data_IF_167997917823
#
_entry.id   IF_167997917823
#
_cell.length_a   1.000
_cell.length_b   1.000
_cell.length_c   1.000
_cell.angle_alpha   90.00
_cell.angle_beta   90.00
_cell.angle_gamma   90.00
#
_symmetry.space_group_name_H-M   'P 1'
#
loop_
_entity.id
_entity.type
_entity.pdbx_description
1 polymer ?
#
# COMPACT_ATOMS: atom_id res chain seq x y z
N UNK A 1 21.90 -36.66 28.16
CA UNK A 1 21.31 -36.12 26.82
C UNK A 1 19.84 -37.15 27.20
N UNK A 2 18.86 -36.61 27.26
CA UNK A 2 18.00 -38.09 26.71
C UNK A 2 17.41 -38.10 25.65
N UNK A 3 17.66 -39.02 24.37
CA UNK A 3 16.67 -38.99 23.39
C UNK A 3 15.57 -39.64 22.86
N UNK A 4 14.20 -39.29 22.28
CA UNK A 4 13.52 -39.96 22.35
C UNK A 4 13.40 -40.45 20.76
N UNK A 5 13.27 -41.12 20.05
CA UNK A 5 13.64 -41.54 18.51
C UNK A 5 12.32 -42.53 18.51
N UNK A 6 12.01 -42.19 17.39
CA UNK A 6 10.79 -43.31 16.85
C UNK A 6 11.58 -44.70 15.80
N UNK A 7 11.22 -45.70 16.34
CA UNK A 7 11.43 -47.17 15.79
C UNK A 7 11.50 -46.66 14.36
N UNK A 8 12.02 -47.74 13.69
CA UNK A 8 11.87 -47.78 12.01
C UNK A 8 11.27 -49.29 11.96
N UNK A 9 10.68 -49.84 12.98
CA UNK A 9 9.90 -51.08 12.60
C UNK A 9 8.52 -50.67 12.89
N UNK A 10 7.46 -51.14 12.09
CA UNK A 10 6.00 -51.18 12.15
C UNK A 10 5.69 -51.30 13.40
N UNK A 11 4.76 -50.94 14.17
CA UNK A 11 4.88 -50.87 15.39
C UNK A 11 5.33 -50.32 16.70
N UNK A 12 6.53 -49.71 16.07
CA UNK A 12 7.86 -48.87 16.96
C UNK A 12 7.76 -47.63 17.50
N UNK A 13 6.65 -47.14 16.54
CA UNK A 13 6.61 -45.57 16.32
C UNK A 13 6.31 -44.94 17.61
N UNK A 14 6.99 -43.88 18.28
CA UNK A 14 6.89 -42.55 19.52
C UNK A 14 5.19 -42.69 19.48
N UNK A 15 4.11 -43.59 20.48
CA UNK A 15 2.92 -43.54 20.42
C UNK A 15 2.55 -42.59 21.97
N UNK A 16 2.65 -41.22 21.88
CA UNK A 16 2.24 -40.99 23.62
C UNK A 16 0.53 -40.78 23.43
N UNK A 17 0.12 -41.55 24.46
CA UNK A 17 -1.15 -41.05 25.02
C UNK A 17 -1.11 -40.00 25.81
N UNK A 18 -2.55 -38.84 25.28
CA UNK A 18 -1.92 -37.83 26.11
C UNK A 18 -2.68 -38.09 27.39
N UNK A 19 -2.69 -36.79 28.28
CA UNK A 19 -3.65 -36.58 29.36
C UNK A 19 -4.71 -37.02 29.27
N UNK A 20 -5.53 -37.30 30.11
CA UNK A 20 -7.19 -37.51 30.28
C UNK A 20 -7.91 -36.34 29.22
N UNK A 21 -7.58 -34.64 29.02
CA UNK A 21 -7.94 -33.96 28.07
C UNK A 21 -7.98 -33.93 26.34
N UNK A 22 -6.73 -35.11 25.91
CA UNK A 22 -6.60 -35.23 24.89
C UNK A 22 -5.19 -34.41 24.46
N UNK A 23 -5.00 -33.80 25.12
CA UNK A 23 -3.44 -32.26 24.75
C UNK A 23 -2.45 -33.36 24.99
N UNK A 24 -1.03 -33.18 24.44
CA UNK A 24 0.25 -33.46 24.37
C UNK A 24 0.89 -32.57 24.96
N UNK A 25 1.86 -32.44 25.64
CA UNK A 25 2.67 -31.26 26.38
C UNK A 25 4.07 -31.90 26.12
N UNK A 26 5.03 -30.67 25.95
CA UNK A 26 6.13 -30.75 26.24
C UNK A 26 6.73 -30.08 27.21
N UNK A 27 7.16 -30.67 27.88
CA UNK A 27 7.72 -29.77 29.25
C UNK A 27 8.95 -29.80 29.74
N UNK A 28 9.85 -28.38 29.91
CA UNK A 28 10.85 -28.28 30.92
C UNK A 28 11.10 -28.45 32.13
N UNK A 29 12.01 -28.87 33.12
CA UNK A 29 11.84 -28.81 34.64
C UNK A 29 10.60 -29.54 34.62
N UNK A 30 10.21 -30.82 34.42
CA UNK A 30 9.00 -31.70 34.46
C UNK A 30 7.61 -30.69 34.96
N UNK A 31 7.48 -29.69 34.79
CA UNK A 31 6.58 -29.18 35.61
C UNK A 31 5.54 -28.32 34.30
N UNK A 32 6.68 -27.35 33.66
CA UNK A 32 5.82 -26.54 32.84
C UNK A 32 6.18 -27.06 31.38
N UNK A 33 4.42 -26.37 31.12
CA UNK A 33 4.78 -26.86 29.70
C UNK A 33 5.55 -25.50 28.87
N UNK A 34 6.17 -26.20 27.66
CA UNK A 34 6.90 -25.25 26.82
C UNK A 34 6.10 -25.20 25.28
N UNK A 35 5.48 -26.25 24.77
CA UNK A 35 4.90 -26.60 23.46
C UNK A 35 3.72 -27.75 24.25
N UNK A 36 2.55 -27.00 23.49
CA UNK A 36 1.21 -27.98 23.86
C UNK A 36 0.98 -28.53 22.52
N UNK A 37 -0.04 -29.46 21.98
CA UNK A 37 -0.51 -30.00 20.62
C UNK A 37 -1.94 -30.19 21.82
N UNK A 38 -2.71 -28.93 21.36
CA UNK A 38 -4.40 -29.47 21.53
C UNK A 38 -5.29 -30.03 20.64
N UNK A 39 -6.09 -31.17 20.94
CA UNK A 39 -7.13 -31.91 20.45
C UNK A 39 -7.47 -31.50 18.72
N UNK A 40 -7.35 -30.45 18.77
CA UNK A 40 -7.30 -29.95 17.27
C UNK A 40 -6.51 -29.67 16.22
N UNK A 41 -5.02 -29.71 16.97
CA UNK A 41 -3.67 -30.14 16.46
C UNK A 41 -3.41 -29.10 16.35
N UNK A 42 -3.87 -27.84 17.24
CA UNK A 42 -3.21 -26.33 16.90
C UNK A 42 -2.05 -26.67 18.03
N UNK A 43 -1.28 -25.75 17.83
CA UNK A 43 0.04 -25.46 18.70
C UNK A 43 -0.02 -24.33 19.70
N UNK A 44 -0.02 -24.52 20.82
CA UNK A 44 0.08 -23.37 22.19
C UNK A 44 1.58 -23.64 22.52
N UNK A 45 1.88 -22.08 23.05
CA UNK A 45 3.68 -22.22 23.17
C UNK A 45 3.09 -21.05 24.37
N UNK A 46 4.64 -21.38 25.30
CA UNK A 46 4.44 -20.78 26.74
C UNK A 46 3.85 -21.86 27.65
N UNK A 47 4.52 -21.15 28.69
CA UNK A 47 3.66 -21.83 30.30
C UNK A 47 2.36 -22.30 30.17
N UNK A 48 1.61 -21.08 30.11
CA UNK A 48 -0.07 -20.98 29.54
C UNK A 48 -0.13 -21.02 28.14
N UNK A 49 -0.57 -21.96 27.45
CA UNK A 49 -0.73 -22.05 26.21
C UNK A 49 -0.77 -20.95 25.41
N UNK A 50 -0.40 -20.63 24.73
CA UNK A 50 -0.89 -19.84 23.72
C UNK A 50 -1.27 -20.01 22.41
N UNK A 51 -2.18 -20.17 21.39
CA UNK A 51 -2.64 -20.54 20.11
C UNK A 51 -2.35 -19.67 18.97
N UNK A 52 -2.35 -18.32 19.31
CA UNK A 52 -2.91 -17.28 18.72
C UNK A 52 -3.60 -17.15 17.77
N UNK A 53 -4.15 -16.32 16.91
CA UNK A 53 -5.35 -16.15 15.98
C UNK A 53 -4.77 -15.71 14.57
N UNK A 54 -5.82 -16.38 13.99
CA UNK A 54 -5.53 -16.44 12.62
C UNK A 54 -4.49 -15.35 11.64
N UNK A 55 -4.03 -15.95 10.91
CA UNK A 55 -3.34 -14.67 10.12
C UNK A 55 -1.52 -14.20 11.31
N UNK A 56 -1.81 -15.10 12.34
CA UNK A 56 -0.69 -14.46 13.21
C UNK A 56 0.89 -15.65 12.87
N UNK A 57 1.59 -15.82 13.33
CA UNK A 57 3.09 -16.41 12.91
C UNK A 57 3.53 -16.21 14.43
N UNK A 58 4.35 -17.55 14.41
CA UNK A 58 5.30 -17.98 16.11
C UNK A 58 6.51 -16.88 15.62
N UNK A 59 6.46 -15.97 16.54
CA UNK A 59 7.74 -15.29 16.61
C UNK A 59 8.82 -15.81 17.66
N UNK A 60 9.83 -15.93 17.21
CA UNK A 60 11.40 -15.95 18.18
C UNK A 60 11.48 -15.17 18.78
N UNK A 61 11.52 -15.31 20.05
CA UNK A 61 11.44 -13.89 21.05
C UNK A 61 13.13 -13.87 21.69
N UNK A 62 13.87 -14.68 20.89
CA UNK A 62 15.32 -14.90 21.29
C UNK A 62 15.82 -16.01 22.09
N UNK A 63 16.85 -16.17 22.84
CA UNK A 63 17.61 -17.40 23.88
C UNK A 63 16.80 -17.55 25.06
N UNK A 64 16.27 -16.37 25.98
CA UNK A 64 16.04 -16.19 27.15
C UNK A 64 14.21 -16.08 27.52
N UNK A 65 13.73 -16.23 25.99
CA UNK A 65 12.03 -16.58 26.16
C UNK A 65 11.53 -16.66 25.45
N UNK A 66 10.54 -17.87 26.33
CA UNK A 66 9.50 -18.48 24.57
C UNK A 66 9.01 -17.91 23.48
N UNK A 67 8.82 -18.58 21.99
CA UNK A 67 8.24 -17.88 20.72
C UNK A 67 6.99 -17.52 21.22
N UNK A 68 6.69 -16.53 21.11
CA UNK A 68 5.23 -15.89 20.97
C UNK A 68 4.62 -15.42 19.79
N UNK A 69 3.01 -15.78 19.65
CA UNK A 69 2.47 -15.34 18.09
C UNK A 69 2.05 -13.82 18.41
N UNK A 70 2.84 -13.74 17.03
CA UNK A 70 2.98 -12.18 16.56
C UNK A 70 2.35 -12.01 15.44
N UNK A 71 1.56 -10.80 15.28
CA UNK A 71 1.08 -10.16 14.01
C UNK A 71 2.18 -9.63 13.22
N UNK A 72 2.31 -10.89 11.86
CA UNK A 72 3.30 -10.08 10.98
C UNK A 72 3.33 -8.71 10.95
N UNK A 73 4.70 -8.23 11.05
CA UNK A 73 4.78 -6.86 10.54
C UNK A 73 4.29 -6.33 9.03
N UNK A 74 3.05 -5.66 9.05
CA UNK A 74 2.89 -4.97 7.60
C UNK A 74 3.93 -4.59 6.89
N UNK A 75 4.00 -5.00 5.78
CA UNK A 75 5.33 -4.77 4.62
C UNK A 75 5.42 -2.80 4.87
N UNK A 76 6.65 -2.17 4.65
CA UNK A 76 7.05 -1.07 4.62
C UNK A 76 6.12 -0.33 4.01
N UNK A 77 5.27 -0.84 2.88
CA UNK A 77 4.25 -0.88 1.98
C UNK A 77 3.19 -1.55 1.83
N UNK A 78 1.38 -0.71 1.97
CA UNK A 78 0.53 -1.93 2.01
C UNK A 78 -0.65 -1.15 0.82
N UNK A 79 -0.82 -2.25 0.14
CA UNK A 79 -1.71 -1.81 -0.92
C UNK A 79 -2.82 -1.52 -0.69
N UNK A 80 -3.49 -0.25 -0.63
CA UNK A 80 -4.89 -0.09 0.04
C UNK A 80 -5.96 -0.22 -0.83
N UNK A 81 -5.83 0.19 -1.90
CA UNK A 81 -6.51 0.67 -3.14
C UNK A 81 -6.16 0.26 -4.23
N UNK A 82 -7.15 -0.54 -5.68
CA UNK A 82 -6.98 -0.76 -6.82
C UNK A 82 -8.25 -0.23 -7.75
N UNK A 83 -8.04 0.85 -8.75
CA UNK A 83 -8.90 0.83 -9.71
C UNK A 83 -8.40 0.28 -10.53
N UNK A 84 -9.13 0.17 -11.30
CA UNK A 84 -9.24 0.35 -13.03
C UNK A 84 -10.51 1.60 -13.50
N UNK A 85 -9.86 2.37 -14.04
CA UNK A 85 -10.62 3.30 -14.97
C UNK A 85 -11.95 3.33 -15.54
N UNK A 86 -13.14 3.58 -15.69
CA UNK A 86 -14.31 3.50 -16.52
C UNK A 86 -14.12 4.63 -17.46
N UNK A 87 -15.14 4.58 -18.08
CA UNK A 87 -15.32 5.90 -19.78
C UNK A 87 -16.15 7.06 -18.43
N UNK A 88 -15.91 7.04 -17.41
CA UNK A 88 -15.86 8.46 -16.44
C UNK A 88 -14.99 9.69 -16.35
N UNK A 89 -15.61 10.88 -15.85
CA UNK A 89 -13.94 12.06 -15.59
C UNK A 89 -13.99 12.03 -14.84
N UNK A 90 -13.80 11.54 -13.54
CA UNK A 90 -13.47 11.17 -12.06
C UNK A 90 -13.33 9.90 -12.07
N UNK A 91 -11.24 9.20 -11.37
CA UNK A 91 -10.95 8.21 -10.22
C UNK A 91 -11.03 8.84 -9.43
N UNK A 92 -12.53 7.96 -8.41
CA UNK A 92 -12.52 8.77 -7.36
C UNK A 92 -12.06 7.53 -5.99
N UNK A 93 -10.98 8.22 -5.11
CA UNK A 93 -10.60 7.65 -3.89
C UNK A 93 -10.59 8.55 -2.77
N UNK A 94 -11.82 9.14 -2.47
CA UNK A 94 -12.53 10.27 -2.15
C UNK A 94 -12.58 9.86 -0.22
N UNK A 95 -11.92 8.73 0.49
CA UNK A 95 -11.70 8.12 1.49
C UNK A 95 -11.06 7.38 1.82
N UNK A 96 -9.73 7.15 1.09
CA UNK A 96 -8.58 5.91 0.65
C UNK A 96 -7.78 6.27 2.01
N UNK A 97 -7.48 7.36 2.23
CA UNK A 97 -6.09 8.28 3.18
C UNK A 97 -7.19 7.93 4.39
N UNK A 98 -6.11 7.04 5.71
CA UNK A 98 -6.46 6.70 6.57
C UNK A 98 -5.59 7.18 7.59
N UNK A 99 -5.78 7.72 9.08
CA UNK A 99 -4.66 7.62 10.39
C UNK A 99 -3.47 6.70 10.46
N UNK A 100 -3.65 5.61 9.70
CA UNK A 100 -2.88 4.81 9.51
C UNK A 100 -1.30 5.24 9.03
N UNK A 101 -1.21 6.20 8.25
CA UNK A 101 0.00 6.95 7.07
C UNK A 101 -0.11 7.68 7.16
N UNK A 102 0.97 8.46 7.12
CA UNK A 102 1.58 10.17 6.67
C UNK A 102 1.61 9.83 5.22
N UNK A 103 2.00 9.11 4.52
CA UNK A 103 2.92 8.78 3.37
C UNK A 103 1.86 7.85 2.44
N UNK A 104 1.50 8.49 1.22
CA UNK A 104 0.70 7.79 0.59
C UNK A 104 2.04 7.62 -1.19
N UNK A 105 1.98 6.29 -1.46
CA UNK A 105 2.35 5.53 -2.97
C UNK A 105 1.61 5.67 -3.89
N UNK A 106 0.42 6.53 -5.25
CA UNK A 106 0.02 6.61 -5.65
C UNK A 106 0.74 6.07 -7.30
N UNK A 107 0.42 5.05 -7.74
CA UNK A 107 0.73 4.45 -8.84
C UNK A 107 -0.27 4.54 -10.08
N UNK A 108 0.07 4.78 -11.14
CA UNK A 108 -0.76 5.04 -12.47
C UNK A 108 0.32 3.95 -13.19
N UNK A 109 -0.31 3.32 -13.80
CA UNK A 109 0.21 2.26 -15.06
C UNK A 109 -0.94 2.26 -16.21
N UNK A 110 -0.67 2.41 -17.63
CA UNK A 110 -1.06 2.55 -18.98
C UNK A 110 -2.56 2.82 -18.83
N UNK A 111 -2.61 4.58 -18.28
CA UNK A 111 -3.41 5.18 -18.03
C UNK A 111 -3.73 6.04 -19.40
N UNK A 112 -5.15 6.04 -19.89
CA UNK A 112 -5.21 6.70 -21.26
C UNK A 112 -6.36 7.45 -21.13
N UNK A 113 -6.03 8.47 -21.64
CA UNK A 113 -7.26 9.46 -22.50
C UNK A 113 -8.33 9.11 -23.14
N UNK A 114 -9.61 10.01 -23.55
CA UNK A 114 -10.05 9.63 -24.72
C UNK A 114 -9.76 11.06 -25.88
N UNK A 115 -9.24 12.08 -24.87
CA UNK A 115 -9.15 12.83 -25.85
C UNK A 115 -7.02 13.33 -25.22
N UNK A 116 -6.29 14.11 -25.92
CA UNK A 116 -5.12 14.47 -25.75
C UNK A 116 -5.13 15.60 -24.65
N UNK A 117 -4.71 15.10 -23.54
CA UNK A 117 -4.93 15.69 -22.06
C UNK A 117 -3.88 15.28 -20.49
N UNK A 118 -4.01 15.69 -20.09
CA UNK A 118 -2.59 15.52 -18.75
C UNK A 118 -3.67 15.12 -17.00
N UNK A 119 -2.74 14.43 -16.68
CA UNK A 119 -4.28 13.70 -15.47
C UNK A 119 -3.38 14.38 -14.28
N UNK A 120 -4.85 14.96 -13.85
CA UNK A 120 -4.53 16.26 -12.85
C UNK A 120 -5.03 15.23 -11.35
N UNK A 121 -4.51 15.77 -10.22
CA UNK A 121 -5.00 15.20 -9.25
C UNK A 121 -5.57 16.66 -8.43
N UNK A 122 -6.62 15.89 -7.17
CA UNK A 122 -7.34 17.35 -6.39
C UNK A 122 -7.73 16.32 -5.34
N UNK A 123 -7.30 16.67 -3.93
CA UNK A 123 -7.39 15.83 -2.24
C UNK A 123 -8.81 16.36 -2.09
N UNK A 124 -9.16 15.64 -1.23
CA UNK A 124 -10.45 15.43 -1.16
C UNK A 124 -10.43 15.44 0.77
N UNK A 125 -11.46 16.59 1.11
CA UNK A 125 -11.71 16.73 2.92
C UNK A 125 -13.27 15.89 3.01
N UNK A 126 -13.62 15.35 4.06
CA UNK A 126 -15.12 15.01 4.31
C UNK A 126 -15.29 14.45 2.86
N UNK A 127 -14.89 13.80 2.37
CA UNK A 127 -15.73 13.16 0.96
C UNK A 127 -15.48 13.49 -0.23
N UNK A 128 -15.60 15.38 -0.15
CA UNK A 128 -15.59 16.39 -1.71
C UNK A 128 -14.53 16.66 -1.58
N UNK A 129 -13.98 16.72 -2.84
CA UNK A 129 -12.86 17.61 -3.40
C UNK A 129 -12.72 18.79 -3.51
N UNK A 130 -11.23 19.69 -2.83
CA UNK A 130 -10.61 20.25 -2.95
C UNK A 130 -10.60 21.17 -3.71
N UNK A 131 -10.99 22.40 -4.61
CA UNK A 131 -10.88 23.12 -5.90
C UNK A 131 -10.54 24.42 -5.65
N UNK A 132 -9.42 24.67 -4.83
CA UNK A 132 -8.95 25.67 -4.68
C UNK A 132 -7.72 25.75 -3.80
N UNK A 133 -6.55 26.74 -3.86
CA UNK A 133 -5.21 26.98 -3.12
C UNK A 133 -4.34 25.88 -3.42
N UNK A 134 -4.20 25.35 -4.27
CA UNK A 134 -3.19 24.57 -4.83
C UNK A 134 -2.22 25.58 -5.39
N UNK A 135 -0.88 24.93 -5.08
CA UNK A 135 0.43 25.35 -5.46
C UNK A 135 1.06 24.37 -6.13
N UNK A 136 1.34 24.76 -7.45
CA UNK A 136 2.03 23.16 -8.43
C UNK A 136 3.00 23.90 -9.36
N UNK A 137 4.12 22.97 -9.50
CA UNK A 137 5.26 23.71 -10.24
C UNK A 137 5.38 22.23 -10.95
N UNK A 138 5.67 22.53 -12.07
CA UNK A 138 5.73 21.48 -13.52
C UNK A 138 6.61 21.36 -14.24
N UNK A 139 7.90 20.72 -14.04
CA UNK A 139 9.30 20.68 -14.13
C UNK A 139 9.45 20.00 -15.72
N UNK A 140 10.44 20.65 -16.80
CA UNK A 140 10.64 20.23 -17.66
C UNK A 140 10.90 19.18 -18.61
N UNK A 141 9.90 18.77 -19.30
CA UNK A 141 10.88 17.53 -20.53
C UNK A 141 12.05 17.82 -20.80
N UNK A 142 12.71 15.81 -20.36
CA UNK A 142 13.94 16.01 -20.47
C UNK A 142 14.38 16.25 -22.06
N UNK A 143 13.07 16.15 -23.43
CA UNK A 143 13.73 16.63 -24.46
C UNK A 143 13.84 17.47 -25.34
N UNK A 144 13.08 18.73 -24.67
CA UNK A 144 13.04 20.03 -24.92
C UNK A 144 13.38 21.33 -24.45
N UNK A 145 14.42 21.02 -23.19
CA UNK A 145 14.94 22.00 -22.49
C UNK A 145 14.11 23.38 -21.94
N UNK A 146 12.83 22.56 -22.14
CA UNK A 146 11.95 23.93 -21.25
C UNK A 146 11.76 24.26 -19.43
N UNK A 147 12.25 25.08 -19.15
CA UNK A 147 12.10 26.01 -17.49
C UNK A 147 10.47 24.96 -16.94
N UNK A 148 10.72 24.81 -15.83
CA UNK A 148 9.50 24.45 -15.02
C UNK A 148 8.72 25.99 -14.85
N UNK A 149 7.49 25.84 -14.98
CA UNK A 149 6.08 27.09 -15.03
C UNK A 149 5.33 26.16 -13.55
N UNK A 150 5.33 27.31 -12.80
CA UNK A 150 4.91 27.77 -11.86
C UNK A 150 3.34 28.14 -11.47
N UNK A 151 2.21 27.47 -10.79
CA UNK A 151 0.74 27.61 -10.68
C UNK A 151 -0.09 27.70 -9.87
N UNK A 152 -0.14 28.44 -9.25
CA UNK A 152 -1.82 28.91 -8.89
C UNK A 152 -2.68 27.89 -9.22
N UNK A 153 -3.23 27.12 -8.78
CA UNK A 153 -4.26 26.15 -9.54
C UNK A 153 -5.69 25.76 -8.33
N UNK A 154 -6.22 25.27 -9.24
CA UNK A 154 -7.23 24.50 -8.44
C UNK A 154 -7.27 22.75 -8.57
N UNK A 155 -5.78 22.65 -9.08
CA UNK A 155 -5.56 21.28 -8.70
C UNK A 155 -4.22 21.27 -9.04
N UNK A 156 -3.56 20.07 -8.35
CA UNK A 156 -2.31 19.15 -8.31
C UNK A 156 -1.96 18.88 -10.14
N UNK A 157 -0.56 18.34 -10.31
CA UNK A 157 -0.73 17.86 -11.56
C UNK A 157 0.17 16.72 -11.45
N UNK A 158 0.14 15.38 -12.17
CA UNK A 158 0.71 14.46 -11.76
C UNK A 158 1.27 13.65 -13.03
N UNK A 159 1.20 14.00 -14.15
CA UNK A 159 1.44 14.02 -15.30
C UNK A 159 1.09 15.27 -16.79
N UNK A 160 2.00 14.83 -17.36
CA UNK A 160 1.89 15.62 -18.87
C UNK A 160 1.29 15.38 -19.38
N UNK A 161 0.71 16.13 -20.46
CA UNK A 161 0.23 15.94 -21.59
C UNK A 161 0.54 14.67 -22.72
N UNK A 162 -0.65 13.69 -22.96
CA UNK A 162 -0.59 12.65 -23.99
C UNK A 162 -1.06 13.60 -25.40
N UNK A 163 -0.37 13.81 -26.07
CA UNK A 163 -0.55 14.61 -27.37
C UNK A 163 -1.62 13.87 -28.41
N UNK A 164 -2.11 12.38 -28.09
CA UNK A 164 -2.80 11.63 -28.65
C UNK A 164 -3.62 11.00 -27.95
N UNK A 165 -4.76 10.71 -28.46
CA UNK A 165 -5.88 9.69 -28.11
C UNK A 165 -5.34 8.58 -27.83
N UNK A 166 -4.70 8.05 -28.84
CA UNK A 166 -3.38 6.42 -28.59
C UNK A 166 -2.39 6.65 -27.64
N UNK A 167 -2.27 7.49 -27.32
CA UNK A 167 -1.21 7.62 -26.42
C UNK A 167 -1.58 6.83 -24.81
N UNK A 168 -0.46 6.68 -23.92
CA UNK A 168 -0.99 6.06 -22.32
C UNK A 168 0.20 6.73 -21.77
N UNK A 169 -0.39 6.71 -20.30
CA UNK A 169 0.62 7.55 -19.40
C UNK A 169 0.88 6.76 -18.26
N UNK A 170 2.18 6.39 -17.48
CA UNK A 170 2.26 5.92 -16.69
C UNK A 170 2.75 6.87 -15.45
N UNK A 171 2.67 7.16 -14.31
CA UNK A 171 2.93 7.87 -13.29
C UNK A 171 3.38 7.27 -11.71
N UNK A 172 3.92 7.63 -10.89
CA UNK A 172 4.21 7.55 -9.69
C UNK A 172 4.35 8.96 -8.57
N UNK A 173 3.14 8.94 -7.86
CA UNK A 173 3.00 10.47 -7.16
C UNK A 173 3.66 9.83 -5.47
N UNK A 174 4.08 10.53 -4.78
CA UNK A 174 4.25 10.60 -3.22
C UNK A 174 3.40 11.79 -2.69
N UNK A 175 2.77 11.52 -2.08
CA UNK A 175 2.14 12.15 -1.63
C UNK A 175 2.32 12.30 0.70
N UNK A 176 2.90 13.52 1.27
CA UNK A 176 3.41 13.48 2.46
C UNK A 176 2.38 14.01 2.97
N UNK A 177 2.51 14.25 4.65
CA UNK A 177 1.65 15.28 5.55
C UNK A 177 0.42 15.02 5.23
N UNK A 178 -0.56 13.93 4.99
CA UNK A 178 -2.22 13.20 5.12
C UNK A 178 -2.47 13.59 6.30
N UNK A 179 -1.82 13.87 7.77
CA UNK A 179 -2.52 13.08 8.91
C UNK A 179 -2.03 14.80 9.80
N UNK A 180 -1.22 15.71 9.29
CA UNK A 180 -1.29 17.25 9.76
C UNK A 180 -1.65 18.13 9.11
N UNK A 181 -1.63 19.42 10.21
CA UNK A 181 -2.60 20.47 10.22
C UNK A 181 -1.52 21.34 8.95
N UNK A 182 -0.49 21.07 8.80
CA UNK A 182 0.57 21.71 7.59
C UNK A 182 0.04 21.41 5.83
N UNK A 183 0.54 22.06 5.15
CA UNK A 183 0.91 22.15 4.04
C UNK A 183 1.04 20.38 3.20
N UNK A 184 0.41 19.72 2.51
CA UNK A 184 -0.29 18.70 1.77
C UNK A 184 0.92 19.01 1.07
N UNK A 185 1.81 17.88 0.90
CA UNK A 185 2.56 18.01 -0.87
C UNK A 185 2.67 16.42 -1.35
N UNK A 186 3.01 17.05 -2.66
CA UNK A 186 2.87 15.60 -3.85
C UNK A 186 3.94 15.85 -4.49
N UNK A 187 4.95 15.30 -4.84
CA UNK A 187 6.09 15.04 -6.15
C UNK A 187 5.49 13.88 -6.93
N UNK A 188 5.55 13.99 -8.14
CA UNK A 188 4.73 13.19 -8.94
C UNK A 188 6.21 13.01 -10.03
N UNK A 189 6.64 11.86 -10.64
CA UNK A 189 7.52 11.39 -12.14
C UNK A 189 6.38 10.71 -13.12
N UNK A 190 6.20 11.36 -13.85
CA UNK A 190 5.60 10.62 -15.07
C UNK A 190 6.30 10.00 -16.54
N UNK A 191 5.74 8.86 -17.24
CA UNK A 191 6.09 9.00 -18.54
C UNK A 191 4.55 9.06 -19.32
N UNK A 192 5.36 9.51 -20.40
CA UNK A 192 4.05 9.62 -21.62
C UNK A 192 4.67 8.85 -23.10
N UNK A 193 3.98 7.72 -23.28
CA UNK A 193 4.10 7.42 -24.56
C UNK A 193 2.97 8.08 -25.74
N UNK A 194 3.56 9.08 -26.84
CA UNK A 194 2.58 9.33 -27.21
C UNK A 194 2.29 9.15 -28.85
N UNK A 195 1.70 7.69 -29.16
CA UNK A 195 1.55 7.23 -29.94
C UNK A 195 2.59 6.97 -31.35
N UNK A 196 3.73 7.68 -31.29
CA UNK A 196 4.81 7.45 -31.58
C UNK A 196 6.26 7.47 -31.03
N UNK A 197 7.10 6.19 -31.13
CA UNK A 197 7.97 6.41 -30.45
C UNK A 197 8.75 7.54 -29.36
N UNK A 198 7.86 8.65 -28.98
CA UNK A 198 8.57 9.68 -28.43
C UNK A 198 8.42 9.02 -27.10
N UNK A 199 9.17 9.15 -25.84
CA UNK A 199 9.00 8.96 -24.36
C UNK A 199 9.27 10.05 -24.26
N UNK A 200 8.30 11.36 -23.29
CA UNK A 200 8.57 12.47 -22.60
C UNK A 200 8.27 11.98 -20.90
N UNK A 201 8.97 12.37 -20.68
CA UNK A 201 9.79 12.13 -18.72
C UNK A 201 9.16 13.37 -17.84
N UNK A 202 8.55 13.45 -17.40
CA UNK A 202 8.09 14.90 -16.26
C UNK A 202 7.82 14.86 -15.41
N UNK A 203 8.39 15.79 -14.08
CA UNK A 203 8.81 15.58 -12.55
C UNK A 203 7.75 16.84 -12.45
N UNK A 204 6.34 16.42 -11.72
CA UNK A 204 5.76 17.56 -11.04
C UNK A 204 6.04 17.91 -9.54
N UNK A 205 5.84 19.23 -8.72
CA UNK A 205 5.80 19.41 -7.26
C UNK A 205 4.67 20.29 -7.23
N UNK A 206 3.34 19.91 -6.36
CA UNK A 206 1.83 20.42 -5.80
C UNK A 206 2.32 20.17 -4.44
N UNK A 207 1.02 21.04 -3.91
CA UNK A 207 0.77 21.31 -2.46
C UNK A 207 -0.43 22.24 -2.32
N UNK A 208 -1.22 21.67 -1.29
CA UNK A 208 -2.43 22.13 -0.96
C UNK A 208 -2.31 23.06 0.40
N UNK A 209 -2.93 23.86 1.16
CA UNK A 209 -3.35 24.24 2.08
C UNK A 209 -4.33 24.07 2.62
N UNK A 210 -4.91 22.93 3.62
CA UNK A 210 -6.26 22.65 3.67
C UNK A 210 -6.24 21.56 4.99
N UNK A 211 -6.90 21.57 5.76
CA UNK A 211 -7.28 20.91 6.80
C UNK A 211 -7.23 19.32 6.71
N UNK A 212 -7.61 18.34 7.18
CA UNK A 212 -7.38 16.90 7.05
C UNK A 212 -7.66 16.61 6.13
N UNK A 213 -6.84 15.92 5.30
CA UNK A 213 -7.36 15.30 3.55
C UNK A 213 -7.66 13.66 3.78
N UNK A 214 -8.89 13.26 3.67
CA UNK A 214 -9.35 11.33 3.31
C UNK A 214 -9.08 10.93 2.38
N UNK A 215 -8.88 11.84 1.03
CA UNK A 215 -8.17 11.08 -0.03
C UNK A 215 -8.25 11.79 -1.68
N UNK A 216 -8.34 11.81 -2.15
CA UNK A 216 -7.99 12.12 -3.66
C UNK A 216 -8.53 11.96 -4.84
N UNK A 217 -9.02 12.55 -5.96
CA UNK A 217 -9.25 11.83 -7.66
C UNK A 217 -8.69 12.32 -8.03
N UNK A 218 -8.56 12.08 -9.18
CA UNK A 218 -7.55 11.99 -10.69
C UNK A 218 -8.82 11.81 -11.94
N UNK A 219 -8.32 12.88 -12.17
CA UNK A 219 -9.01 13.30 -13.92
C UNK A 219 -7.99 13.77 -15.21
N UNK A 220 -8.53 13.66 -16.26
CA UNK A 220 -7.59 14.38 -17.37
C UNK A 220 -8.51 15.77 -17.36
N UNK A 221 -7.93 17.15 -17.58
CA UNK A 221 -8.07 18.20 -17.15
C UNK A 221 -8.75 18.84 -18.35
N UNK A 222 -8.66 18.45 -19.28
CA UNK A 222 -9.41 19.22 -20.60
C UNK A 222 -10.67 18.30 -20.86
N UNK A 223 -11.29 18.09 -19.63
CA UNK A 223 -12.92 17.48 -20.14
C UNK A 223 -12.54 16.04 -20.10
N UNK A 224 -11.81 15.47 -20.65
CA UNK A 224 -12.20 14.07 -21.59
C UNK A 224 -12.10 13.18 -20.39
N UNK A 225 -13.05 11.91 -20.69
CA UNK A 225 -13.48 10.98 -20.03
C UNK A 225 -12.05 9.91 -19.68
N UNK A 226 -11.64 8.86 -18.97
CA UNK A 226 -11.33 7.74 -18.98
C UNK A 226 -11.59 6.82 -20.44
N UNK A 227 -10.21 6.05 -20.59
CA UNK A 227 -10.74 4.91 -21.48
C UNK A 227 -10.69 4.08 -20.28
N UNK A 228 -10.96 2.88 -20.85
CA UNK A 228 -11.19 1.75 -19.60
C UNK A 228 -9.58 0.97 -19.72
N UNK A 229 -8.76 1.31 -19.69
CA UNK A 229 -7.43 0.81 -19.76
C UNK A 229 -6.34 1.32 -18.48
N UNK A 230 -5.66 0.19 -18.11
CA UNK A 230 -4.80 0.38 -17.09
C UNK A 230 -5.42 0.60 -15.89
N UNK A 231 -4.45 0.89 -15.17
CA UNK A 231 -4.94 0.62 -13.43
C UNK A 231 -4.25 2.04 -12.71
N UNK A 232 -4.65 1.73 -11.52
CA UNK A 232 -4.34 3.00 -10.70
C UNK A 232 -4.55 2.48 -9.21
N UNK A 233 -3.30 2.20 -8.47
CA UNK A 233 -2.99 1.65 -7.29
C UNK A 233 -2.35 2.51 -6.66
N UNK A 234 -3.08 2.46 -4.76
CA UNK A 234 -2.75 3.20 -3.83
C UNK A 234 -2.06 2.64 -3.06
N UNK A 235 -1.08 2.51 -2.41
CA UNK A 235 0.01 2.10 -1.33
C UNK A 235 -0.06 3.24 -0.03
N UNK A 236 -0.61 2.70 1.42
CA UNK A 236 0.19 3.68 2.44
C UNK A 236 1.45 3.12 2.79
N UNK A 237 2.62 4.37 2.75
CA UNK A 237 3.71 3.66 4.05
C UNK A 237 3.34 3.62 5.62
N UNK A 238 3.93 2.67 5.84
CA UNK A 238 4.18 2.48 7.46
C UNK A 238 4.90 3.73 8.02
N UNK A 239 3.89 4.09 9.03
CA UNK A 239 4.44 5.01 9.90
C UNK A 239 5.45 4.31 10.63
N UNK A 240 6.99 4.74 10.62
CA UNK A 240 8.51 4.19 11.49
C UNK A 240 7.80 4.21 13.16
#
# INVERSE_FOLDING_TARGET
MSIIAAGTTAGTALKSTGNTDGTIQLQVNGTTPSVTLATTGAIGVGSTPGYGTSGQVLQSAGSAAAPTWATPATGAMALIATVTPTATTYVNFLTTFTASYNTYLIVGENLRPALASYIAIQFASGGTAITSGYGALIGASVNAGGAGSAFSDDRGHVSRITTSATGSANFYCWITGINTTNLKSGISYSSVIDGTPNFNGYASAFGVTSGTIGGFRLFWNDAGNWVAQGKVYVYGVANA
#
